data_IF_129362352435
#
_entry.id   IF_129362352435
#
_cell.length_a   1.000
_cell.length_b   1.000
_cell.length_c   1.000
_cell.angle_alpha   90.00
_cell.angle_beta   90.00
_cell.angle_gamma   90.00
#
_symmetry.space_group_name_H-M   'P 1'
#
loop_
_entity.id
_entity.type
_entity.pdbx_description
1 polymer ?
#
# COMPACT_ATOMS: atom_id res chain seq x y z
N UNK A 1 -9.51 1.59 5.58
CA UNK A 1 -10.56 2.38 5.41
C UNK A 1 -9.88 3.83 5.51
N UNK A 2 -10.44 4.26 4.14
CA UNK A 2 -9.32 5.49 3.86
C UNK A 2 -10.63 7.05 4.13
N UNK A 3 -10.23 7.93 4.41
CA UNK A 3 -11.08 9.04 4.84
C UNK A 3 -10.32 10.28 4.74
N UNK A 4 -11.24 11.22 3.80
CA UNK A 4 -10.96 12.98 3.26
C UNK A 4 -9.07 12.49 2.74
N UNK A 5 -8.82 11.55 2.37
CA UNK A 5 -7.58 11.87 1.88
C UNK A 5 -7.08 12.36 0.42
N UNK A 6 -6.21 13.14 0.84
CA UNK A 6 -5.25 14.19 -0.04
C UNK A 6 -3.99 13.61 -0.64
N UNK A 7 -3.75 13.27 -1.51
CA UNK A 7 -2.47 12.62 -1.85
C UNK A 7 -1.39 13.34 -2.97
N UNK A 8 -0.17 14.31 -2.98
CA UNK A 8 0.61 14.41 -3.65
C UNK A 8 1.69 14.11 -4.30
N UNK A 9 2.00 14.21 -5.55
CA UNK A 9 3.63 13.92 -5.76
C UNK A 9 4.22 14.47 -6.67
N UNK A 10 5.52 15.34 -6.32
CA UNK A 10 6.39 16.86 -7.27
C UNK A 10 5.14 17.64 -7.61
N UNK A 11 4.30 18.26 -5.95
CA UNK A 11 3.93 19.47 -6.13
C UNK A 11 2.61 19.38 -6.84
N UNK A 12 2.35 18.32 -7.31
CA UNK A 12 1.15 18.07 -8.02
C UNK A 12 -0.04 17.26 -7.01
N UNK A 13 -0.76 17.47 -7.16
CA UNK A 13 -2.27 16.77 -6.01
C UNK A 13 -2.93 15.68 -7.23
N UNK A 14 -2.59 14.25 -6.89
CA UNK A 14 -3.16 13.14 -7.54
C UNK A 14 -4.51 12.97 -6.99
N UNK A 15 -5.09 13.09 -6.05
CA UNK A 15 -6.03 12.47 -4.93
C UNK A 15 -6.54 13.54 -4.24
N UNK A 16 -8.12 13.88 -3.96
CA UNK A 16 -8.26 15.06 -3.13
C UNK A 16 -9.59 14.94 -2.38
N UNK A 17 -9.89 14.38 -0.90
CA UNK A 17 -10.61 14.28 -0.53
C UNK A 17 -11.22 12.97 -0.76
N UNK A 18 -10.57 11.98 -0.70
CA UNK A 18 -10.70 10.50 -1.49
C UNK A 18 -11.08 9.64 -0.43
N UNK A 19 -12.36 9.05 -0.15
CA UNK A 19 -12.82 8.15 0.74
C UNK A 19 -12.85 6.92 0.18
N UNK A 20 -12.52 5.82 0.86
CA UNK A 20 -12.62 4.66 0.19
C UNK A 20 -12.71 3.42 1.46
N UNK A 21 -13.68 2.78 1.99
CA UNK A 21 -13.99 1.26 2.92
C UNK A 21 -13.79 0.05 1.97
N UNK A 22 -13.21 -0.85 2.39
CA UNK A 22 -12.97 -1.92 1.81
C UNK A 22 -13.12 -3.51 3.04
N UNK A 23 -14.35 -3.86 2.52
CA UNK A 23 -14.96 -5.21 3.70
C UNK A 23 -13.98 -6.40 3.72
N UNK A 24 -14.02 -7.02 5.00
CA UNK A 24 -13.09 -7.86 4.82
C UNK A 24 -13.76 -9.32 4.24
N UNK A 25 -12.96 -10.02 2.98
CA UNK A 25 -13.03 -10.60 2.11
C UNK A 25 -14.11 -10.14 0.65
N UNK A 26 -13.86 -8.93 0.54
CA UNK A 26 -13.64 -8.21 -0.79
C UNK A 26 -12.85 -8.30 -1.97
N UNK A 27 -13.05 -8.16 -2.98
CA UNK A 27 -12.00 -7.88 -4.13
C UNK A 27 -12.34 -6.65 -4.42
N UNK A 28 -11.70 -5.23 -4.44
CA UNK A 28 -12.07 -3.71 -5.75
C UNK A 28 -10.48 -4.26 -6.58
N UNK A 29 -10.89 -3.54 -7.82
CA UNK A 29 -10.31 -3.08 -8.56
C UNK A 29 -10.25 -1.45 -8.84
N UNK A 30 -8.81 -1.09 -8.41
CA UNK A 30 -8.47 0.06 -8.67
C UNK A 30 -7.87 0.87 -10.00
N UNK A 31 -9.10 0.91 -10.95
CA UNK A 31 -8.68 1.63 -12.22
C UNK A 31 -8.78 3.11 -12.45
N UNK A 32 -8.07 3.59 -14.16
CA UNK A 32 -7.71 5.03 -14.07
C UNK A 32 -6.52 5.27 -14.58
N UNK A 33 -6.50 6.80 -15.36
CA UNK A 33 -5.38 6.40 -16.48
C UNK A 33 -4.11 5.93 -15.61
N UNK A 34 -3.05 6.04 -16.79
CA UNK A 34 -1.47 6.70 -16.04
C UNK A 34 -1.02 7.77 -15.49
N UNK A 35 -0.43 7.92 -14.86
CA UNK A 35 -0.26 8.81 -13.58
C UNK A 35 -1.33 9.84 -12.59
N UNK A 36 -2.49 8.95 -12.87
CA UNK A 36 -4.24 9.35 -11.97
C UNK A 36 -3.57 9.07 -10.52
N UNK A 37 -2.38 8.04 -9.89
CA UNK A 37 -2.10 7.96 -8.50
C UNK A 37 -2.53 6.63 -7.79
N UNK A 38 -2.71 5.92 -8.77
CA UNK A 38 -3.19 4.52 -8.35
C UNK A 38 -1.87 4.23 -7.48
N UNK A 39 -0.46 3.76 -8.11
CA UNK A 39 0.36 3.61 -7.22
C UNK A 39 0.94 4.38 -5.95
N UNK A 40 0.60 5.75 -6.14
CA UNK A 40 0.86 6.78 -5.26
C UNK A 40 -0.36 6.03 -4.11
N UNK A 41 -1.33 5.96 -4.31
CA UNK A 41 -2.37 5.39 -3.44
C UNK A 41 -2.26 3.87 -2.87
N UNK A 42 -1.48 3.05 -3.01
CA UNK A 42 -0.89 1.86 -2.96
C UNK A 42 0.34 1.90 -2.15
N UNK A 43 1.05 2.59 -2.39
CA UNK A 43 2.60 3.19 -1.27
C UNK A 43 2.38 4.05 -0.51
N UNK A 44 0.86 4.18 -0.06
CA UNK A 44 0.42 5.10 0.71
C UNK A 44 -0.04 4.27 2.09
N UNK A 45 -0.93 3.24 1.93
CA UNK A 45 -1.89 1.92 2.16
C UNK A 45 -0.60 1.23 2.90
N UNK A 46 0.38 0.82 2.35
CA UNK A 46 1.95 0.48 3.00
C UNK A 46 2.74 1.53 3.75
N UNK A 47 2.33 2.17 4.23
CA UNK A 47 3.22 3.22 4.58
C UNK A 47 4.44 4.15 4.18
N UNK A 48 4.35 3.81 2.56
CA UNK A 48 5.83 4.42 1.82
C UNK A 48 5.30 5.39 1.02
N UNK A 49 3.98 5.94 1.34
CA UNK A 49 4.06 7.73 1.10
C UNK A 49 3.35 8.21 2.38
N UNK A 50 3.26 9.42 2.64
CA UNK A 50 2.46 9.98 3.93
C UNK A 50 1.62 10.70 3.22
N UNK A 51 0.18 10.74 3.23
CA UNK A 51 -0.97 11.65 3.08
C UNK A 51 -0.53 12.86 3.51
N UNK A 52 -1.26 13.80 2.32
CA UNK A 52 -0.87 15.63 2.52
C UNK A 52 -2.38 16.04 3.83
N UNK A 53 -3.65 15.27 3.70
CA UNK A 53 -4.67 15.03 4.83
C UNK A 53 -5.37 14.18 4.77
N UNK A 54 -6.14 13.98 5.74
CA UNK A 54 -6.72 12.70 5.61
C UNK A 54 -6.45 11.54 6.58
N UNK A 55 -7.01 10.48 6.81
CA UNK A 55 -6.44 9.71 7.43
C UNK A 55 -6.82 7.73 6.51
N UNK A 56 -5.88 7.01 6.92
CA UNK A 56 -5.58 5.81 6.94
C UNK A 56 -5.45 4.60 7.85
N UNK A 57 -6.12 3.45 7.43
CA UNK A 57 -6.38 2.17 8.48
C UNK A 57 -6.28 1.04 7.45
N UNK A 58 -5.92 0.25 7.95
CA UNK A 58 -5.92 -1.19 7.24
C UNK A 58 -6.36 -2.12 8.01
N UNK A 59 -6.86 -2.60 7.96
CA UNK A 59 -7.08 -3.71 9.48
C UNK A 59 -7.47 -3.54 11.09
N UNK A 60 -7.76 -2.40 10.47
CA UNK A 60 -8.56 -1.30 11.88
C UNK A 60 -6.72 -0.64 12.36
N UNK A 61 -6.36 -0.85 12.24
CA UNK A 61 -4.84 -0.16 12.47
C UNK A 61 -4.63 0.73 11.65
N UNK A 62 -3.79 2.24 12.15
CA UNK A 62 -3.57 3.73 11.48
C UNK A 62 -2.19 2.96 10.56
N UNK A 63 -2.31 3.71 9.38
CA UNK A 63 -0.83 3.74 8.84
C UNK A 63 0.17 5.11 9.35
N UNK A 64 0.77 4.60 10.33
CA UNK A 64 1.54 5.49 11.24
C UNK A 64 3.02 4.97 11.09
N UNK A 65 3.80 5.62 11.57
CA UNK A 65 5.14 5.31 12.02
C UNK A 65 5.07 3.88 13.12
N UNK A 66 4.05 3.94 14.41
CA UNK A 66 3.86 3.24 15.33
C UNK A 66 3.66 2.09 15.04
N UNK A 67 2.37 2.03 13.62
CA UNK A 67 1.90 0.92 13.43
C UNK A 67 2.18 -0.06 12.51
N UNK A 68 2.94 0.93 11.78
CA UNK A 68 3.54 0.17 9.87
C UNK A 68 4.00 -1.08 9.59
N UNK A 69 4.90 -1.56 10.90
CA UNK A 69 5.58 -2.74 10.84
C UNK A 69 4.63 -4.04 11.17
N UNK A 70 3.99 -3.89 12.20
CA UNK A 70 2.78 -4.67 12.60
C UNK A 70 1.46 -4.71 10.99
N UNK A 71 1.43 -3.94 10.67
CA UNK A 71 0.66 -3.70 9.50
C UNK A 71 0.89 -4.43 8.36
N UNK A 72 2.43 -4.34 8.25
CA UNK A 72 3.15 -5.08 6.75
C UNK A 72 3.55 -5.84 7.22
N UNK A 73 2.96 -7.01 8.25
CA UNK A 73 3.13 -8.59 8.40
C UNK A 73 1.96 -9.07 8.18
N UNK A 74 0.76 -8.34 7.90
CA UNK A 74 -0.67 -8.66 6.96
C UNK A 74 -0.92 -8.35 6.09
N UNK A 75 0.10 -7.71 5.37
CA UNK A 75 0.02 -7.36 3.84
C UNK A 75 1.22 -8.16 2.90
N UNK A 76 0.67 -8.94 1.86
CA UNK A 76 1.46 -8.59 0.68
C UNK A 76 1.12 -8.02 -0.29
N UNK A 77 2.37 -7.55 -0.99
CA UNK A 77 2.43 -6.67 -2.10
C UNK A 77 3.52 -7.14 -3.06
N UNK A 78 2.83 -7.01 -4.69
CA UNK A 78 2.69 -7.38 -5.51
C UNK A 78 3.77 -6.42 -6.47
N UNK A 79 4.95 -5.83 -6.43
CA UNK A 79 4.65 -4.72 -7.13
C UNK A 79 5.15 -5.08 -8.84
N UNK A 80 4.58 -3.92 -9.34
CA UNK A 80 4.54 -3.69 -11.09
C UNK A 80 5.84 -4.34 -11.74
N UNK A 81 7.05 -4.51 -11.22
CA UNK A 81 8.10 -4.86 -11.87
C UNK A 81 8.58 -6.03 -10.96
N UNK A 82 8.23 -7.03 -11.07
CA UNK A 82 9.16 -8.36 -9.97
C UNK A 82 10.96 -7.75 -10.02
N UNK A 83 11.49 -7.80 -9.02
CA UNK A 83 13.15 -8.09 -8.71
C UNK A 83 13.20 -9.14 -7.97
N UNK A 84 13.33 -10.46 -8.72
CA UNK A 84 13.46 -11.57 -7.75
C UNK A 84 14.40 -11.80 -6.24
N UNK A 85 14.70 -10.83 -6.54
CA UNK A 85 15.94 -10.99 -4.92
C UNK A 85 16.74 -11.93 -5.32
N UNK A 86 17.14 -13.10 -6.04
CA UNK A 86 17.51 -14.49 -5.94
C UNK A 86 17.79 -14.99 -7.31
N UNK A 87 18.79 -15.58 -7.20
CA UNK A 87 19.55 -16.30 -8.22
C UNK A 87 18.55 -17.14 -8.62
N UNK A 88 17.84 -17.80 -8.42
CA UNK A 88 16.73 -19.00 -8.92
C UNK A 88 15.28 -18.75 -8.40
N UNK A 89 14.13 -19.61 -8.96
CA UNK A 89 13.15 -19.34 -8.85
C UNK A 89 12.41 -19.76 -7.65
N UNK A 90 13.08 -20.62 -7.18
CA UNK A 90 12.87 -21.51 -5.97
C UNK A 90 12.98 -20.50 -5.03
N UNK A 91 14.46 -19.73 -5.00
CA UNK A 91 14.65 -18.22 -3.39
C UNK A 91 13.54 -17.66 -3.91
N UNK A 92 13.59 -17.37 -5.12
CA UNK A 92 12.59 -16.26 -5.26
C UNK A 92 11.19 -16.12 -4.58
N UNK A 93 10.84 -17.51 -5.01
CA UNK A 93 9.19 -17.86 -4.94
C UNK A 93 9.17 -18.02 -3.17
N UNK A 94 10.45 -18.72 -2.46
CA UNK A 94 10.72 -18.56 -0.74
C UNK A 94 10.87 -17.41 0.17
N UNK A 95 11.33 -16.82 -0.72
CA UNK A 95 12.01 -15.26 0.20
C UNK A 95 11.34 -14.67 1.25
N UNK A 96 9.58 -14.44 0.28
CA UNK A 96 8.98 -13.68 0.93
C UNK A 96 8.16 -14.45 2.12
N UNK A 97 8.18 -15.85 2.29
CA UNK A 97 7.96 -16.87 2.96
C UNK A 97 8.95 -16.87 4.29
N UNK A 98 10.23 -16.47 3.76
CA UNK A 98 11.68 -16.91 4.86
C UNK A 98 11.45 -15.53 5.99
N UNK A 99 10.90 -14.50 5.65
CA UNK A 99 10.77 -13.25 6.43
C UNK A 99 9.33 -13.37 7.27
N UNK A 100 9.68 -14.20 7.97
CA UNK A 100 8.57 -14.15 9.28
C UNK A 100 9.31 -12.66 10.48
N UNK A 101 9.24 -12.34 10.86
CA UNK A 101 9.54 -10.92 11.64
C UNK A 101 9.01 -11.21 12.58
N UNK A 102 10.25 -11.69 13.81
CA UNK A 102 9.65 -12.32 15.20
C UNK A 102 9.49 -11.15 15.86
#
# INVERSE_FOLDING_TARGET
MIRELSLSFERRTLLSGFDLEIGAGEKVVLSGRSGSGKTTLLRALLGFHMPATGSLSVAGLPVDAAHVAALRQGISWLPQQAEPGADTVHAALCLPLEFSCN
#
